data_IF_129070995779
#
_entry.id   IF_129070995779
#
_cell.length_a   1.000
_cell.length_b   1.000
_cell.length_c   1.000
_cell.angle_alpha   90.00
_cell.angle_beta   90.00
_cell.angle_gamma   90.00
#
_symmetry.space_group_name_H-M   'P 1'
#
loop_
_entity.id
_entity.type
_entity.pdbx_description
1 polymer ?
#
# COMPACT_ATOMS: atom_id res chain seq x y z
N UNK A 1 -23.74 7.08 14.06
CA UNK A 1 -23.29 6.13 12.45
C UNK A 1 -23.21 6.78 11.50
N UNK A 2 -21.53 7.07 11.13
CA UNK A 2 -21.00 7.47 10.67
C UNK A 2 -19.95 6.54 10.28
N UNK A 3 -20.24 5.66 10.37
CA UNK A 3 -19.13 4.38 9.19
C UNK A 3 -19.33 4.78 8.01
N UNK A 4 -17.93 4.44 7.86
CA UNK A 4 -16.91 4.48 6.27
C UNK A 4 -18.12 3.49 5.12
N UNK A 5 -18.86 4.37 4.76
CA UNK A 5 -20.30 3.68 3.65
C UNK A 5 -19.54 4.63 2.93
N UNK A 6 -20.21 4.15 1.10
CA UNK A 6 -19.88 4.89 -0.11
C UNK A 6 -20.20 6.12 -0.03
N UNK A 7 -20.63 6.99 0.80
CA UNK A 7 -21.45 8.13 0.57
C UNK A 7 -22.44 8.11 -0.28
N UNK A 8 -23.44 7.57 -0.46
CA UNK A 8 -24.82 7.12 -0.69
C UNK A 8 -25.70 8.06 -0.66
N UNK A 9 -26.23 7.84 0.84
CA UNK A 9 -27.08 8.63 1.81
C UNK A 9 -26.58 10.05 1.67
N UNK A 10 -25.84 10.44 1.80
CA UNK A 10 -24.46 12.16 1.44
C UNK A 10 -25.15 12.35 -0.08
N UNK A 11 -25.34 11.54 -0.86
CA UNK A 11 -25.24 11.99 -2.27
C UNK A 11 -26.66 12.49 -2.72
N UNK A 12 -27.27 11.86 -2.15
CA UNK A 12 -28.81 11.96 -1.87
C UNK A 12 -29.48 12.99 -1.26
N UNK A 13 -28.97 13.15 0.12
CA UNK A 13 -29.52 14.32 0.89
C UNK A 13 -28.52 15.88 0.35
N UNK A 14 -26.99 16.20 -0.42
CA UNK A 14 -26.67 16.89 -0.93
C UNK A 14 -26.60 17.22 -2.60
N UNK A 15 -26.45 18.37 -2.63
CA UNK A 15 -26.08 18.85 -4.10
C UNK A 15 -24.88 18.53 -4.03
N UNK A 16 -24.28 17.51 -5.42
CA UNK A 16 -22.95 17.39 -5.88
C UNK A 16 -22.26 18.50 -6.67
N UNK A 17 -21.20 19.01 -6.25
CA UNK A 17 -20.26 19.86 -7.33
C UNK A 17 -19.25 19.55 -7.44
N UNK A 18 -18.75 19.43 -8.72
CA UNK A 18 -18.04 18.09 -9.38
C UNK A 18 -16.91 19.53 -9.43
N UNK A 19 -15.39 18.99 -8.55
CA UNK A 19 -14.44 20.03 -9.38
C UNK A 19 -13.62 19.75 -10.36
N UNK A 20 -13.64 19.96 -11.33
CA UNK A 20 -12.46 19.71 -12.83
C UNK A 20 -10.87 20.01 -12.20
N UNK A 21 -10.24 19.16 -12.56
CA UNK A 21 -8.40 19.79 -12.73
C UNK A 21 -8.50 21.08 -13.27
N UNK A 22 -7.68 22.13 -13.04
CA UNK A 22 -7.60 23.31 -13.36
C UNK A 22 -6.23 23.58 -14.58
N UNK A 23 -6.44 23.84 -15.71
CA UNK A 23 -5.81 24.02 -16.66
C UNK A 23 -4.59 24.02 -16.82
N UNK A 24 -3.93 23.79 -17.48
CA UNK A 24 -2.14 24.47 -17.11
C UNK A 24 -1.65 25.68 -17.66
N UNK A 25 -2.59 26.66 -18.40
CA UNK A 25 -2.61 27.86 -18.79
C UNK A 25 -3.01 28.82 -17.69
N UNK A 26 -4.22 28.24 -16.64
CA UNK A 26 -4.18 29.03 -15.49
C UNK A 26 -3.61 28.72 -14.61
N UNK A 27 -2.93 27.72 -14.79
CA UNK A 27 -2.09 27.49 -13.41
C UNK A 27 -0.83 28.24 -13.95
N UNK A 28 -0.43 28.36 -14.83
CA UNK A 28 0.65 29.07 -15.24
C UNK A 28 0.68 30.72 -15.00
N UNK A 29 -1.06 31.11 -15.76
CA UNK A 29 -0.92 32.31 -14.91
C UNK A 29 -0.98 32.87 -13.82
N UNK A 30 -1.52 31.55 -12.80
CA UNK A 30 -1.72 32.27 -11.06
C UNK A 30 -0.03 32.04 -10.81
N UNK A 31 0.92 31.11 -11.08
CA UNK A 31 2.28 31.16 -10.75
C UNK A 31 3.10 32.41 -11.54
N UNK A 32 2.58 33.43 -12.28
CA UNK A 32 3.28 34.60 -12.64
C UNK A 32 2.64 35.39 -11.73
N UNK A 33 1.59 35.70 -11.47
CA UNK A 33 0.65 36.62 -10.67
C UNK A 33 1.88 36.54 -9.17
N UNK A 34 1.74 35.41 -8.47
CA UNK A 34 2.25 35.15 -7.44
C UNK A 34 3.88 35.48 -7.60
N UNK A 35 5.01 35.67 -8.59
CA UNK A 35 5.82 35.75 -8.76
C UNK A 35 6.12 37.15 -8.69
N UNK A 36 5.30 38.20 -9.37
CA UNK A 36 5.14 39.09 -9.36
C UNK A 36 4.61 39.31 -7.85
N UNK A 37 3.99 39.00 -7.41
CA UNK A 37 3.38 39.38 -6.13
C UNK A 37 4.91 39.44 -4.92
N UNK A 38 5.80 38.29 -4.92
CA UNK A 38 7.11 38.09 -4.07
C UNK A 38 8.17 38.33 -4.78
N UNK A 39 8.18 39.28 -5.76
CA UNK A 39 9.37 39.91 -6.13
C UNK A 39 10.00 38.63 -6.82
N UNK A 40 9.79 37.94 -7.30
CA UNK A 40 10.47 36.75 -8.24
C UNK A 40 10.63 36.55 -9.12
N UNK A 41 11.55 36.61 -9.99
CA UNK A 41 12.29 36.65 -11.32
C UNK A 41 12.05 35.28 -11.56
N UNK A 42 11.60 34.75 -12.55
CA UNK A 42 11.02 33.60 -13.13
C UNK A 42 10.94 33.37 -14.43
N UNK A 43 11.65 32.95 -15.31
CA UNK A 43 11.17 32.22 -16.53
C UNK A 43 10.27 31.56 -16.89
N UNK A 44 9.59 31.86 -17.83
CA UNK A 44 8.45 31.65 -18.35
C UNK A 44 8.41 29.82 -19.09
N UNK A 45 9.66 29.36 -19.45
CA UNK A 45 9.79 28.35 -19.83
C UNK A 45 9.67 27.40 -18.21
N UNK A 46 10.02 27.73 -17.23
CA UNK A 46 10.03 27.28 -16.11
C UNK A 46 8.74 27.26 -15.26
N UNK A 47 7.83 28.74 -15.28
CA UNK A 47 6.32 28.43 -14.52
C UNK A 47 5.45 27.20 -15.94
N UNK A 48 5.75 27.55 -17.07
CA UNK A 48 5.17 26.60 -17.57
C UNK A 48 5.31 25.21 -17.46
N UNK A 49 6.42 24.98 -17.16
CA UNK A 49 6.81 23.41 -16.80
C UNK A 49 6.11 23.15 -15.27
N UNK A 50 6.21 23.67 -14.57
CA UNK A 50 5.56 23.40 -13.35
C UNK A 50 4.21 23.43 -13.82
N UNK A 51 3.79 24.60 -14.23
CA UNK A 51 2.44 24.34 -14.55
C UNK A 51 1.97 23.11 -15.33
N UNK A 52 2.60 22.11 -16.05
CA UNK A 52 2.52 21.18 -17.00
C UNK A 52 2.47 19.32 -16.11
N UNK A 53 3.50 19.72 -14.91
CA UNK A 53 4.18 18.71 -14.22
C UNK A 53 2.92 18.56 -12.79
N UNK A 54 2.31 19.51 -12.45
CA UNK A 54 1.50 19.28 -11.43
C UNK A 54 0.43 18.72 -12.00
N UNK A 55 -0.35 18.44 -13.24
CA UNK A 55 -1.79 17.87 -14.03
C UNK A 55 -2.44 18.25 -12.93
N UNK A 56 -2.73 19.79 -12.71
CA UNK A 56 -4.20 20.27 -12.69
C UNK A 56 -4.05 20.63 -10.94
N UNK A 57 -3.32 20.19 -9.74
CA UNK A 57 -3.18 20.27 -8.65
C UNK A 57 -2.50 21.37 -8.53
N UNK A 58 -3.15 22.86 -8.67
CA UNK A 58 -2.62 24.00 -8.04
C UNK A 58 -1.73 24.19 -6.67
N UNK A 59 -1.77 23.68 -5.76
CA UNK A 59 -1.12 23.28 -4.21
C UNK A 59 0.24 22.87 -4.75
N UNK A 60 0.22 21.56 -5.28
CA UNK A 60 1.39 21.23 -5.74
C UNK A 60 2.45 22.10 -6.61
N UNK A 61 1.99 22.88 -7.45
CA UNK A 61 2.54 24.06 -8.57
C UNK A 61 2.87 24.92 -7.36
N UNK A 62 2.44 25.37 -6.55
CA UNK A 62 2.80 26.79 -5.59
C UNK A 62 3.48 26.04 -4.48
N UNK A 63 3.79 24.63 -3.92
CA UNK A 63 4.99 24.54 -3.44
C UNK A 63 6.51 23.74 -4.52
N UNK A 64 5.94 23.53 -5.64
CA UNK A 64 7.07 23.20 -6.48
C UNK A 64 7.45 24.61 -6.98
N UNK A 65 6.81 25.96 -7.02
CA UNK A 65 7.44 27.08 -7.41
C UNK A 65 8.33 27.47 -5.80
N UNK A 66 7.47 27.50 -4.97
CA UNK A 66 8.74 27.83 -3.55
C UNK A 66 9.57 27.19 -3.65
N UNK A 67 9.84 25.67 -3.79
CA UNK A 67 11.16 24.92 -3.85
C UNK A 67 11.98 25.57 -4.45
N UNK A 68 12.16 25.95 -5.27
CA UNK A 68 12.79 26.82 -5.89
C UNK A 68 13.60 28.48 -6.08
N UNK A 69 11.84 29.04 -5.48
CA UNK A 69 12.09 30.51 -5.28
C UNK A 69 13.23 31.13 -3.58
N UNK A 70 14.00 30.02 -3.34
CA UNK A 70 14.75 30.76 -2.07
C UNK A 70 15.64 31.96 -2.35
N UNK A 71 16.13 32.16 -3.98
CA UNK A 71 16.89 33.52 -3.87
C UNK A 71 16.36 34.25 -5.19
N UNK A 72 14.86 34.14 -5.09
CA UNK A 72 14.07 35.33 -5.79
C UNK A 72 14.43 35.43 -7.24
N UNK A 73 15.35 34.49 -7.95
CA UNK A 73 15.35 34.49 -9.32
C UNK A 73 15.68 32.90 -9.62
N UNK A 74 14.92 32.48 -10.62
CA UNK A 74 14.16 31.26 -10.99
C UNK A 74 14.82 30.95 -12.35
N UNK A 75 16.07 30.69 -12.79
CA UNK A 75 16.23 29.76 -13.57
C UNK A 75 16.21 28.71 -14.61
N UNK A 76 15.80 27.93 -15.80
CA UNK A 76 15.69 26.91 -16.59
C UNK A 76 16.42 25.27 -15.62
N UNK A 77 17.80 26.39 -15.18
CA UNK A 77 18.66 24.66 -14.85
C UNK A 77 17.77 24.35 -13.24
N UNK A 78 17.45 25.33 -12.62
CA UNK A 78 16.39 25.53 -11.29
C UNK A 78 15.55 23.84 -11.17
N UNK A 79 14.85 23.62 -12.60
CA UNK A 79 14.20 22.67 -12.62
C UNK A 79 14.34 21.52 -12.95
N UNK A 80 16.03 21.28 -12.35
CA UNK A 80 16.38 20.04 -12.11
C UNK A 80 16.59 19.44 -10.56
N UNK A 81 16.44 20.68 -9.43
CA UNK A 81 16.07 20.29 -8.27
C UNK A 81 14.56 20.30 -7.90
N UNK A 82 13.47 20.08 -8.61
CA UNK A 82 12.63 19.90 -8.58
C UNK A 82 12.31 18.40 -8.98
N UNK A 83 12.21 17.55 -7.98
CA UNK A 83 12.30 16.07 -8.19
C UNK A 83 11.07 15.77 -8.57
N UNK A 84 11.43 14.51 -10.23
CA UNK A 84 9.97 14.49 -10.62
C UNK A 84 8.74 14.05 -10.09
N UNK A 85 7.77 14.43 -10.06
CA UNK A 85 6.27 13.68 -9.08
C UNK A 85 5.42 12.84 -9.72
N UNK A 86 5.84 12.79 -10.82
CA UNK A 86 4.86 11.73 -12.01
C UNK A 86 5.89 9.88 -11.63
N UNK A 87 6.24 10.00 -10.22
CA UNK A 87 7.11 8.60 -9.95
C UNK A 87 6.39 7.25 -10.45
N UNK A 88 4.58 7.76 -10.67
CA UNK A 88 3.67 6.68 -11.05
C UNK A 88 3.77 6.09 -12.31
N UNK A 89 3.61 7.38 -13.08
CA UNK A 89 3.96 7.59 -14.69
C UNK A 89 5.44 6.81 -15.13
N UNK A 90 6.22 7.53 -14.26
CA UNK A 90 7.88 6.78 -14.89
C UNK A 90 8.11 5.44 -14.23
N UNK A 91 7.33 5.20 -13.12
CA UNK A 91 7.49 3.53 -12.99
C UNK A 91 6.92 2.47 -14.14
N UNK A 92 5.62 3.54 -14.62
CA UNK A 92 4.73 2.27 -15.75
C UNK A 92 5.78 2.22 -16.66
N UNK A 93 5.97 3.43 -17.16
CA UNK A 93 7.06 3.48 -18.14
C UNK A 93 8.17 2.47 -17.93
N UNK A 94 8.85 2.27 -16.69
CA UNK A 94 10.31 1.76 -16.47
C UNK A 94 9.90 0.23 -16.37
N UNK A 95 8.56 -0.30 -15.80
CA UNK A 95 7.78 -1.70 -15.93
C UNK A 95 7.62 -2.04 -17.12
N UNK A 96 7.14 -0.91 -17.96
CA UNK A 96 7.51 -1.32 -19.62
C UNK A 96 8.57 -1.65 -20.07
N UNK A 97 9.34 -1.06 -20.17
CA UNK A 97 10.79 -0.97 -21.00
C UNK A 97 11.07 -2.05 -20.36
N UNK A 98 11.79 -2.36 -19.25
CA UNK A 98 12.28 -3.89 -18.26
C UNK A 98 10.86 -4.93 -18.88
N UNK A 99 9.74 -4.96 -19.61
CA UNK A 99 9.01 -6.59 -19.76
C UNK A 99 9.20 -6.45 -21.10
N UNK A 100 9.65 -5.29 -21.80
CA UNK A 100 9.72 -5.60 -23.15
C UNK A 100 11.27 -5.27 -23.57
N UNK A 101 12.14 -5.22 -22.81
CA UNK A 101 13.56 -5.16 -23.21
C UNK A 101 14.18 -6.42 -23.34
N UNK A 102 14.82 -6.30 -24.86
CA UNK A 102 15.44 -7.73 -25.51
C UNK A 102 16.94 -7.93 -25.26
N UNK A 103 17.41 -6.85 -24.32
CA UNK A 103 18.50 -7.89 -23.73
C UNK A 103 18.56 -7.12 -21.85
N UNK A 104 19.46 -8.28 -21.32
CA UNK A 104 19.60 -8.18 -19.57
C UNK A 104 19.72 -6.55 -19.28
N UNK A 105 21.25 -6.27 -20.13
CA UNK A 105 21.43 -4.62 -19.27
C UNK A 105 20.75 -3.53 -19.80
N UNK A 106 19.58 -3.35 -20.91
CA UNK A 106 18.92 -2.72 -21.09
C UNK A 106 17.80 -2.70 -19.51
N UNK A 107 17.20 -3.54 -19.25
CA UNK A 107 16.54 -4.31 -18.46
C UNK A 107 16.78 -3.29 -16.98
N UNK A 108 18.35 -4.17 -16.90
CA UNK A 108 18.61 -3.90 -15.43
C UNK A 108 19.12 -1.85 -15.57
N UNK A 109 19.55 -1.15 -16.84
CA UNK A 109 19.83 0.32 -16.60
C UNK A 109 18.54 0.75 -16.66
N UNK A 110 17.18 0.17 -17.35
CA UNK A 110 16.57 0.55 -17.08
C UNK A 110 15.63 0.49 -15.08
N UNK A 111 15.69 -0.69 -14.91
CA UNK A 111 15.40 -0.55 -13.09
C UNK A 111 16.16 0.28 -12.17
N UNK A 112 17.61 0.61 -12.57
CA UNK A 112 18.05 1.32 -12.04
C UNK A 112 17.79 3.06 -12.09
N UNK A 113 17.31 3.58 -13.22
CA UNK A 113 16.74 4.81 -13.20
C UNK A 113 14.99 4.70 -12.20
N UNK A 114 14.49 3.64 -12.20
CA UNK A 114 13.44 3.23 -11.23
C UNK A 114 13.89 4.23 -9.68
N UNK A 115 12.38 5.37 -9.32
CA UNK A 115 13.24 4.90 -7.88
C UNK A 115 12.08 4.18 -6.94
N UNK A 116 12.41 3.32 -7.20
CA UNK A 116 11.94 2.37 -6.33
C UNK A 116 12.90 0.82 -6.03
N UNK A 117 12.32 0.61 -4.18
CA UNK A 117 13.34 -0.02 -3.74
C UNK A 117 13.35 -1.84 -4.41
N UNK A 118 14.35 -2.52 -4.35
CA UNK A 118 14.09 -3.87 -5.02
C UNK A 118 12.79 -4.87 -4.61
N UNK A 119 12.76 -5.11 -2.94
CA UNK A 119 11.38 -5.20 -2.62
C UNK A 119 10.47 -4.75 -2.80
N UNK A 120 9.94 -3.74 -3.50
CA UNK A 120 8.69 -3.27 -4.14
C UNK A 120 8.87 -3.48 -5.20
N UNK A 121 9.82 -3.09 -6.07
CA UNK A 121 9.86 -3.64 -7.53
C UNK A 121 9.69 -4.67 -8.62
N UNK A 122 10.27 -5.69 -7.46
CA UNK A 122 9.43 -7.15 -7.83
C UNK A 122 7.88 -7.55 -7.99
N UNK A 123 7.17 -6.48 -6.99
CA UNK A 123 5.67 -6.49 -6.87
C UNK A 123 5.17 -5.56 -8.10
N UNK A 124 5.87 -4.71 -8.42
CA UNK A 124 5.62 -4.27 -9.62
C UNK A 124 5.84 -4.91 -11.00
N UNK A 125 6.92 -6.04 -11.05
CA UNK A 125 6.87 -7.10 -12.04
C UNK A 125 5.91 -7.98 -11.92
N UNK A 126 5.63 -8.47 -10.26
CA UNK A 126 5.00 -9.85 -10.73
C UNK A 126 2.91 -9.20 -10.96
N UNK A 127 3.05 -8.08 -10.91
CA UNK A 127 0.97 -7.48 -11.30
C UNK A 127 1.36 -7.37 -12.35
N UNK A 128 2.42 -7.17 -13.07
CA UNK A 128 2.22 -6.57 -14.83
C UNK A 128 2.76 -8.19 -15.78
N UNK A 129 3.62 -8.61 -15.04
CA UNK A 129 4.06 -9.89 -16.41
C UNK A 129 3.03 -11.04 -16.63
N UNK A 130 1.78 -11.07 -16.33
CA UNK A 130 0.46 -11.65 -17.17
C UNK A 130 -0.03 -10.87 -17.73
N UNK A 131 -0.09 -9.86 -17.65
CA UNK A 131 -0.56 -8.53 -18.53
C UNK A 131 -0.03 -8.53 -20.07
N UNK A 132 1.50 -8.64 -19.62
CA UNK A 132 2.36 -8.59 -20.36
C UNK A 132 2.67 -10.08 -21.47
N UNK A 133 3.26 -10.51 -20.83
CA UNK A 133 3.56 -12.01 -21.48
C UNK A 133 1.97 -13.20 -21.25
N UNK A 134 1.45 -13.38 -22.67
CA UNK A 134 0.81 -14.08 -23.03
C UNK A 134 1.29 -15.78 -23.33
N UNK A 135 2.54 -16.20 -23.83
CA UNK A 135 2.39 -17.60 -23.50
C UNK A 135 2.92 -18.13 -22.45
N UNK A 136 2.17 -19.48 -22.62
CA UNK A 136 2.54 -20.05 -20.57
C UNK A 136 4.27 -20.38 -20.75
N UNK A 137 4.68 -20.57 -21.59
CA UNK A 137 6.18 -20.75 -21.63
C UNK A 137 7.22 -20.02 -21.07
N UNK A 138 6.89 -18.71 -21.76
CA UNK A 138 7.46 -16.95 -21.31
C UNK A 138 7.50 -17.28 -20.05
N UNK A 139 6.05 -16.69 -19.80
CA UNK A 139 5.03 -16.63 -18.60
C UNK A 139 5.95 -17.81 -16.96
N UNK A 140 6.01 -18.74 -17.37
CA UNK A 140 6.05 -19.53 -16.64
C UNK A 140 7.87 -19.86 -16.06
N UNK A 141 8.76 -19.43 -17.05
CA UNK A 141 9.88 -19.11 -17.24
C UNK A 141 10.35 -17.76 -16.34
N UNK A 142 9.78 -16.52 -16.66
CA UNK A 142 9.96 -15.43 -15.91
C UNK A 142 9.68 -15.31 -14.24
N UNK A 143 8.14 -16.01 -14.20
CA UNK A 143 8.36 -16.43 -12.80
C UNK A 143 9.39 -17.53 -11.71
N UNK A 144 9.70 -17.94 -12.78
CA UNK A 144 10.91 -18.87 -11.95
C UNK A 144 12.00 -17.82 -11.88
N UNK A 145 12.58 -16.95 -12.79
CA UNK A 145 13.31 -16.02 -12.38
C UNK A 145 13.09 -15.30 -11.27
N UNK A 146 11.58 -14.69 -11.60
CA UNK A 146 10.90 -14.16 -10.22
C UNK A 146 11.26 -14.32 -8.93
N UNK A 147 10.71 -15.54 -8.40
CA UNK A 147 11.17 -16.49 -7.59
C UNK A 147 12.48 -16.45 -7.06
N UNK A 148 13.35 -16.57 -7.81
CA UNK A 148 14.63 -16.86 -7.35
C UNK A 148 15.12 -15.35 -6.73
N UNK A 149 14.67 -14.55 -7.25
CA UNK A 149 14.73 -13.06 -7.08
C UNK A 149 13.90 -12.82 -5.75
N UNK A 150 12.88 -13.39 -5.22
CA UNK A 150 12.23 -13.07 -3.84
C UNK A 150 13.29 -13.98 -2.57
N UNK A 151 13.95 -15.53 -3.59
CA UNK A 151 14.38 -15.47 -2.34
C UNK A 151 15.85 -15.42 -2.53
N UNK A 152 16.58 -14.59 -2.81
CA UNK A 152 17.12 -13.77 -2.91
C UNK A 152 16.81 -12.22 -1.59
N UNK A 153 15.33 -11.95 -1.78
CA UNK A 153 15.17 -10.58 -0.83
C UNK A 153 14.72 -11.40 0.26
N UNK A 154 14.03 -12.48 0.36
CA UNK A 154 14.02 -13.22 2.22
C UNK A 154 15.37 -13.27 2.54
N UNK A 155 16.26 -13.97 1.65
CA UNK A 155 17.77 -13.79 2.34
C UNK A 155 17.90 -12.58 2.70
N UNK A 156 18.31 -11.32 2.09
CA UNK A 156 18.35 -9.83 3.06
C UNK A 156 17.63 -9.91 3.89
N UNK A 157 16.73 -9.80 4.24
CA UNK A 157 16.26 -9.47 5.03
C UNK A 157 15.69 -10.95 6.63
N UNK A 158 16.75 -11.33 5.75
CA UNK A 158 17.45 -12.29 7.22
C UNK A 158 18.72 -12.06 7.70
N UNK A 159 19.54 -12.19 7.08
CA UNK A 159 20.88 -11.63 7.02
C UNK A 159 20.95 -9.93 7.23
N UNK A 160 20.36 -8.83 6.74
CA UNK A 160 20.47 -7.85 6.74
C UNK A 160 21.62 -7.10 5.39
N UNK A 161 22.13 -8.33 5.03
CA UNK A 161 23.01 -7.83 4.04
C UNK A 161 22.74 -7.58 2.44
N UNK A 162 22.90 -6.51 2.49
CA UNK A 162 21.70 -5.51 1.08
C UNK A 162 22.77 -5.68 0.24
N UNK A 163 24.13 -6.70 0.03
CA UNK A 163 24.51 -6.67 -1.42
C UNK A 163 23.79 -7.49 -2.21
N UNK A 164 23.50 -8.24 -2.21
CA UNK A 164 22.35 -9.23 -2.65
C UNK A 164 21.22 -8.65 -3.46
N UNK A 165 21.04 -7.14 -2.96
CA UNK A 165 20.16 -6.73 -3.62
C UNK A 165 20.48 -6.37 -5.29
N UNK A 166 21.64 -6.47 -5.46
CA UNK A 166 22.25 -6.63 -7.46
C UNK A 166 21.46 -7.68 -7.98
N UNK A 167 21.98 -9.32 -6.95
CA UNK A 167 21.42 -10.22 -7.80
C UNK A 167 19.72 -10.47 -7.82
N UNK A 168 19.44 -9.83 -6.91
CA UNK A 168 17.80 -10.08 -6.70
C UNK A 168 17.47 -9.00 -7.90
N UNK A 169 17.87 -7.72 -8.06
CA UNK A 169 17.20 -7.12 -9.25
C UNK A 169 17.99 -7.18 -10.47
N UNK A 170 18.93 -8.15 -10.58
CA UNK A 170 19.32 -8.28 -11.71
C UNK A 170 18.29 -9.55 -12.54
N UNK A 171 18.17 -10.65 -11.00
CA UNK A 171 17.34 -11.62 -11.77
C UNK A 171 15.62 -11.27 -12.02
N UNK A 172 14.87 -10.35 -11.48
CA UNK A 172 13.70 -9.68 -11.37
C UNK A 172 13.27 -9.06 -12.67
N UNK A 173 14.52 -8.44 -13.12
CA UNK A 173 14.53 -7.25 -13.96
C UNK A 173 15.01 -8.01 -15.20
N UNK A 174 16.52 -8.29 -15.59
CA UNK A 174 17.21 -8.83 -16.90
C UNK A 174 16.52 -10.31 -16.86
N UNK A 175 16.91 -10.92 -15.63
CA UNK A 175 16.54 -12.58 -15.84
C UNK A 175 14.92 -12.80 -16.59
N UNK A 176 14.17 -12.13 -15.86
CA UNK A 176 12.27 -11.87 -16.36
C UNK A 176 12.26 -11.12 -18.07
N UNK A 177 13.11 -10.25 -18.52
CA UNK A 177 13.42 -10.02 -19.62
C UNK A 177 13.71 -10.95 -20.63
N UNK A 178 14.60 -11.65 -20.49
CA UNK A 178 15.11 -12.51 -21.63
C UNK A 178 14.34 -13.81 -21.52
N UNK A 179 13.50 -14.33 -20.63
CA UNK A 179 12.36 -15.64 -20.11
C UNK A 179 11.59 -15.73 -21.42
N UNK A 180 11.15 -14.63 -22.18
CA UNK A 180 10.39 -14.48 -22.94
C UNK A 180 11.12 -14.84 -24.69
N UNK A 181 10.64 -15.56 -24.87
CA UNK A 181 11.15 -15.99 -26.65
C UNK A 181 10.35 -15.42 -27.67
N UNK A 182 9.46 -14.97 -27.26
CA UNK A 182 8.35 -14.00 -28.10
C UNK A 182 8.46 -12.28 -28.06
N UNK A 183 7.97 -11.59 -28.92
CA UNK A 183 8.17 -10.33 -28.77
C UNK A 183 6.83 -10.20 -28.52
N UNK A 184 6.13 -9.47 -27.39
CA UNK A 184 4.95 -8.91 -27.14
C UNK A 184 4.35 -7.34 -27.96
N UNK A 185 3.80 -7.68 -28.85
CA UNK A 185 3.38 -6.30 -29.35
C UNK A 185 2.17 -5.89 -29.34
N UNK A 186 1.33 -4.65 -28.87
CA UNK A 186 0.61 -3.95 -29.04
C UNK A 186 0.56 -2.99 -27.28
N UNK A 187 -0.55 -2.57 -26.85
CA UNK A 187 -1.12 -1.62 -25.48
C UNK A 187 -1.24 -2.74 -24.64
N UNK A 188 -0.61 -2.59 -23.68
CA UNK A 188 -0.92 -2.93 -22.29
C UNK A 188 -0.95 -2.38 -21.24
N UNK A 189 -1.91 -2.33 -20.49
CA UNK A 189 -1.96 -1.27 -19.04
C UNK A 189 -1.59 -1.78 -18.07
N UNK A 190 -0.23 -0.95 -17.63
CA UNK A 190 0.22 -1.36 -16.82
C UNK A 190 -0.35 -1.13 -15.21
N UNK A 191 -0.44 -1.63 -14.19
CA UNK A 191 -1.04 -1.85 -13.14
C UNK A 191 -0.44 -1.83 -11.50
N UNK A 192 -0.71 -0.50 -10.80
CA UNK A 192 0.07 -0.80 -9.37
C UNK A 192 -0.15 -1.81 -8.43
N UNK A 193 0.65 -2.67 -8.03
CA UNK A 193 0.54 -4.19 -7.13
C UNK A 193 -0.33 -3.92 -6.55
N UNK A 194 -1.53 -5.15 -6.77
CA UNK A 194 -2.76 -5.18 -6.08
C UNK A 194 -2.79 -5.63 -4.78
N UNK A 195 -1.47 -6.88 -4.62
CA UNK A 195 -1.25 -7.22 -3.15
C UNK A 195 -0.81 -6.45 -2.62
N UNK A 196 -0.25 -5.06 -2.29
CA UNK A 196 0.46 -3.69 -1.63
C UNK A 196 -1.23 -3.17 -1.19
N UNK A 197 -1.71 -3.06 -2.11
CA UNK A 197 -3.31 -2.42 -1.73
C UNK A 197 -4.29 -3.44 -0.81
N UNK A 198 -4.10 -4.76 -1.31
CA UNK A 198 -4.52 -5.53 -0.25
C UNK A 198 -4.01 -5.84 1.05
N UNK A 199 -2.61 -5.58 1.17
CA UNK A 199 -1.87 -5.63 2.22
C UNK A 199 -2.53 -4.74 2.77
N UNK A 200 -2.17 -3.16 2.66
CA UNK A 200 -2.66 -1.96 3.33
C UNK A 200 -4.42 -2.47 3.98
N UNK A 201 -5.32 -2.23 3.10
CA UNK A 201 -6.39 -2.59 3.42
C UNK A 201 -6.56 -3.78 4.76
N UNK A 202 -6.07 -4.38 4.53
CA UNK A 202 -6.18 -5.75 5.47
C UNK A 202 -5.64 -5.88 6.78
N UNK A 203 -4.53 -4.60 6.95
CA UNK A 203 -3.53 -4.53 7.95
C UNK A 203 -3.89 -4.66 9.24
N UNK A 204 -5.46 -3.55 9.20
CA UNK A 204 -6.11 -3.64 10.56
C UNK A 204 -6.81 -4.92 10.92
N UNK A 205 -7.30 -5.33 9.98
CA UNK A 205 -8.13 -7.15 10.30
C UNK A 205 -7.01 -8.30 10.52
N UNK A 206 -5.93 -7.84 10.05
CA UNK A 206 -5.01 -8.99 10.73
C UNK A 206 -4.36 -8.42 11.91
N UNK A 207 -4.09 -8.00 12.23
CA UNK A 207 -3.72 -7.11 13.37
C UNK A 207 -4.66 -7.69 14.96
N UNK A 208 -5.96 -7.11 14.25
CA UNK A 208 -7.39 -7.88 15.37
C UNK A 208 -7.22 -9.17 15.69
N UNK A 209 -6.97 -9.80 14.40
CA UNK A 209 -7.07 -11.62 14.44
C UNK A 209 -5.76 -12.13 15.17
N UNK A 210 -4.47 -11.15 14.51
CA UNK A 210 -3.16 -11.78 15.81
C UNK A 210 -3.13 -11.29 17.03
N UNK A 211 -3.94 -10.28 17.44
CA UNK A 211 -4.53 -9.93 19.32
C UNK A 211 -5.51 -10.84 19.88
N UNK A 212 -6.69 -11.62 18.94
CA UNK A 212 -7.62 -12.19 19.73
C UNK A 212 -6.50 -13.89 19.72
N UNK A 213 -5.54 -14.32 18.60
CA UNK A 213 -5.18 -15.13 18.08
C UNK A 213 -3.93 -15.47 19.61
N UNK A 214 -3.30 -14.30 19.75
CA UNK A 214 -2.49 -14.30 20.82
C UNK A 214 -2.94 -14.47 22.48
N UNK A 215 -4.43 -14.42 22.37
CA UNK A 215 -4.83 -14.44 23.61
C UNK A 215 -5.46 -15.85 23.97
N UNK A 216 -6.04 -16.24 22.90
CA UNK A 216 -6.54 -18.04 22.92
C UNK A 216 -4.91 -18.56 22.77
N UNK A 217 -4.34 -18.42 22.47
CA UNK A 217 -2.79 -19.39 22.34
C UNK A 217 -2.62 -19.42 23.77
N UNK A 218 -2.67 -17.83 24.36
CA UNK A 218 -2.11 -17.96 26.19
C UNK A 218 -2.55 -19.00 27.09
N UNK A 219 -4.20 -19.16 26.35
CA UNK A 219 -5.42 -20.00 27.02
C UNK A 219 -5.05 -21.10 27.17
N UNK A 220 -4.98 -22.09 25.87
CA UNK A 220 -4.68 -23.04 25.27
C UNK A 220 -3.30 -23.45 25.31
N UNK A 221 -2.08 -22.66 25.35
CA UNK A 221 -1.11 -23.02 25.23
C UNK A 221 -0.39 -23.86 23.95
N UNK A 222 -0.58 -22.64 23.16
CA UNK A 222 -0.64 -23.07 21.89
C UNK A 222 -0.02 -21.86 21.01
N UNK A 223 0.96 -22.32 19.86
CA UNK A 223 1.62 -21.23 19.24
C UNK A 223 0.32 -20.27 18.40
N UNK A 224 0.59 -18.92 18.04
CA UNK A 224 -0.22 -18.07 17.32
C UNK A 224 -0.89 -18.47 15.92
N UNK A 225 0.13 -18.91 15.59
CA UNK A 225 0.13 -19.66 14.58
C UNK A 225 -1.60 -21.12 14.78
N UNK A 226 -1.37 -21.49 15.54
CA UNK A 226 -2.57 -22.54 15.80
C UNK A 226 -3.81 -22.16 16.25
N UNK A 227 -3.43 -21.08 16.97
CA UNK A 227 -4.30 -20.72 17.49
C UNK A 227 -5.15 -20.09 16.20
N UNK A 228 -4.60 -19.29 15.21
CA UNK A 228 -5.56 -18.87 14.04
C UNK A 228 -6.03 -19.86 12.91
N UNK A 229 -5.87 -21.15 13.05
CA UNK A 229 -6.27 -22.36 12.63
C UNK A 229 -7.37 -22.34 13.30
N UNK A 230 -7.55 -22.52 14.46
CA UNK A 230 -8.24 -22.73 15.71
C UNK A 230 -9.23 -22.14 14.98
N UNK A 231 -9.38 -20.25 15.40
CA UNK A 231 -10.36 -19.11 15.44
C UNK A 231 -11.71 -19.75 14.58
N UNK A 232 -11.87 -20.00 13.82
CA UNK A 232 -12.87 -20.24 13.14
C UNK A 232 -13.76 -21.25 13.43
N UNK A 233 -13.56 -22.27 14.46
CA UNK A 233 -14.35 -23.03 15.24
C UNK A 233 -14.77 -21.83 16.27
N UNK A 234 -13.98 -21.61 17.08
CA UNK A 234 -14.26 -20.30 18.26
C UNK A 234 -14.92 -19.26 17.76
N UNK A 235 -14.96 -18.84 16.38
CA UNK A 235 -16.36 -17.99 15.95
C UNK A 235 -17.70 -18.77 15.84
N UNK A 236 -17.87 -20.01 15.86
CA UNK A 236 -18.80 -20.74 15.61
C UNK A 236 -19.49 -21.03 17.05
N UNK A 237 -18.61 -21.44 18.07
CA UNK A 237 -19.01 -21.02 19.33
C UNK A 237 -19.43 -20.05 19.86
N UNK A 238 -19.34 -18.64 19.03
CA UNK A 238 -20.01 -17.37 19.59
C UNK A 238 -21.72 -16.92 18.99
N UNK A 239 -22.01 -18.28 18.18
CA UNK A 239 -23.28 -18.29 18.01
C UNK A 239 -24.41 -18.17 19.54
N UNK A 240 -23.91 -18.74 20.26
CA UNK A 240 -24.80 -18.29 21.35
C UNK A 240 -23.70 -17.61 22.42
N UNK A 241 -24.26 -16.76 23.01
CA UNK A 241 -24.48 -15.28 23.83
C UNK A 241 -23.31 -15.58 24.98
N UNK A 242 -24.19 -16.41 25.80
CA UNK A 242 -23.63 -16.53 26.84
C UNK A 242 -22.57 -17.69 26.86
N UNK A 243 -22.19 -18.38 25.85
CA UNK A 243 -21.40 -18.81 26.08
C UNK A 243 -20.41 -17.68 25.61
N UNK A 244 -20.64 -17.22 24.31
CA UNK A 244 -19.68 -16.18 23.91
C UNK A 244 -18.99 -15.34 25.20
N UNK A 245 -20.02 -14.56 25.69
CA UNK A 245 -19.14 -14.22 26.82
C UNK A 245 -19.03 -14.43 27.92
N UNK A 246 -18.88 -15.83 28.52
CA UNK A 246 -17.91 -16.63 29.18
C UNK A 246 -16.34 -16.89 28.84
N UNK A 247 -16.37 -16.96 27.05
CA UNK A 247 -15.12 -17.16 26.26
C UNK A 247 -14.34 -16.03 26.14
N UNK A 248 -15.16 -14.40 26.22
CA UNK A 248 -14.41 -13.06 26.13
C UNK A 248 -14.09 -13.11 27.45
N UNK A 249 -15.28 -13.60 28.38
CA UNK A 249 -14.49 -13.23 30.06
C UNK A 249 -13.28 -13.89 30.15
N UNK A 250 -13.01 -15.11 30.07
CA UNK A 250 -12.04 -16.06 30.21
C UNK A 250 -10.69 -15.66 28.97
N UNK A 251 -10.33 -14.93 28.12
CA UNK A 251 -9.81 -15.10 27.08
C UNK A 251 -9.30 -13.13 27.16
N UNK A 252 -10.31 -12.47 28.00
CA UNK A 252 -9.82 -11.62 28.15
C UNK A 252 -10.18 -10.57 26.92
N UNK A 253 -11.36 -10.68 26.16
CA UNK A 253 -11.28 -9.83 24.89
C UNK A 253 -11.71 -8.85 25.02
N UNK A 254 -11.42 -7.56 24.03
CA UNK A 254 -11.53 -6.04 24.06
C UNK A 254 -13.27 -6.51 23.03
N UNK A 255 -14.02 -4.99 23.45
CA UNK A 255 -15.08 -4.58 22.96
C UNK A 255 -14.82 -4.84 21.12
N UNK A 256 -13.77 -4.24 20.82
CA UNK A 256 -13.44 -4.01 19.49
C UNK A 256 -12.84 -5.50 18.91
N UNK A 257 -12.07 -6.24 19.24
CA UNK A 257 -12.29 -8.05 18.95
C UNK A 257 -13.55 -8.96 18.99
N UNK A 258 -14.11 -8.45 20.38
CA UNK A 258 -15.88 -9.17 19.93
C UNK A 258 -16.23 -8.56 18.53
N UNK A 259 -16.68 -7.15 18.31
CA UNK A 259 -16.99 -6.65 17.36
C UNK A 259 -16.49 -7.11 15.77
N UNK A 260 -15.58 -7.42 15.78
CA UNK A 260 -15.12 -8.47 14.80
C UNK A 260 -15.81 -9.81 14.47
N UNK A 261 -16.15 -10.64 15.17
CA UNK A 261 -16.39 -11.70 15.49
C UNK A 261 -17.99 -12.14 15.74
N UNK A 262 -18.32 -11.15 15.98
CA UNK A 262 -19.91 -11.00 16.29
C UNK A 262 -20.82 -10.22 15.58
N UNK A 263 -19.81 -9.13 15.41
CA UNK A 263 -20.35 -7.78 14.75
C UNK A 263 -21.84 -7.14 16.07
N UNK A 264 -22.92 -6.47 15.52
CA UNK A 264 -23.53 -5.54 16.45
C UNK A 264 -23.45 -6.00 17.77
N UNK A 265 -23.61 -7.55 18.34
CA UNK A 265 -23.80 -8.43 19.66
C UNK A 265 -22.66 -7.73 20.23
N UNK A 266 -21.95 -7.26 20.16
CA UNK A 266 -20.42 -7.17 20.86
C UNK A 266 -20.85 -6.77 22.25
N UNK A 267 -21.48 -5.44 21.62
CA UNK A 267 -21.59 -4.58 22.98
C UNK A 267 -22.39 -5.49 24.20
N UNK A 268 -23.20 -6.36 23.97
CA UNK A 268 -24.17 -7.08 24.72
C UNK A 268 -23.10 -8.11 25.69
N UNK A 269 -22.74 -8.78 24.72
CA UNK A 269 -21.48 -9.84 24.76
C UNK A 269 -20.46 -9.24 26.17
N UNK A 270 -20.16 -7.96 25.64
CA UNK A 270 -18.91 -7.60 26.30
C UNK A 270 -19.32 -7.00 27.80
N UNK A 271 -20.56 -6.34 27.99
CA UNK A 271 -21.11 -6.20 29.02
C UNK A 271 -21.26 -7.81 30.05
N UNK A 272 -21.96 -8.41 29.59
CA UNK A 272 -21.95 -9.64 30.19
C UNK A 272 -20.69 -10.72 30.43
N UNK A 273 -19.74 -10.48 29.82
CA UNK A 273 -18.46 -10.81 29.97
C UNK A 273 -17.65 -9.95 31.57
N UNK A 274 -17.91 -8.28 31.36
CA UNK A 274 -17.62 -7.76 32.19
C UNK A 274 -18.47 -8.30 33.66
N UNK A 275 -19.41 -8.29 33.78
CA UNK A 275 -20.19 -8.49 35.11
C UNK A 275 -19.77 -9.97 35.54
N UNK A 276 -19.29 -11.21 34.75
CA UNK A 276 -18.48 -12.74 34.79
C UNK A 276 -17.46 -12.17 35.47
N UNK A 277 -16.47 -11.60 34.89
CA UNK A 277 -15.20 -10.93 35.58
C UNK A 277 -15.17 -10.28 36.87
N UNK A 278 -16.05 -9.24 37.37
CA UNK A 278 -16.73 -8.98 38.21
C UNK A 278 -16.90 -10.22 39.43
N UNK A 279 -17.93 -10.51 38.94
CA UNK A 279 -18.43 -11.67 40.08
C UNK A 279 -17.54 -12.75 40.42
N UNK A 280 -16.27 -13.32 39.52
CA UNK A 280 -15.36 -14.06 39.74
C UNK A 280 -13.96 -13.18 40.61
N UNK A 281 -13.59 -12.28 40.30
CA UNK A 281 -13.13 -11.51 41.24
C UNK A 281 -13.69 -11.61 42.77
N UNK A 282 -14.89 -11.06 42.80
CA UNK A 282 -15.60 -11.04 43.90
C UNK A 282 -15.71 -12.53 44.72
N UNK A 283 -16.08 -13.58 44.03
CA UNK A 283 -15.93 -14.63 44.83
C UNK A 283 -14.63 -15.61 44.85
N UNK A 284 -13.48 -14.60 44.74
CA UNK A 284 -11.88 -14.97 44.92
C UNK A 284 -11.51 -14.20 46.33
N UNK A 285 -12.13 -13.49 46.36
CA UNK A 285 -11.94 -12.32 47.17
C UNK A 285 -12.67 -12.87 49.15
N UNK A 286 -13.86 -13.64 48.44
CA UNK A 286 -14.65 -13.96 49.85
C UNK A 286 -14.42 -15.68 49.82
N UNK A 287 -13.46 -16.32 49.28
CA UNK A 287 -12.72 -17.43 49.52
C UNK A 287 -11.22 -17.64 50.30
N UNK A 288 -11.14 -16.44 50.53
CA UNK A 288 -9.58 -15.73 51.30
C UNK A 288 -10.20 -15.71 52.80
N UNK A 289 -11.18 -16.23 53.64
CA UNK A 289 -11.65 -16.46 54.82
C UNK A 289 -11.44 -18.23 55.24
#
# INVERSE_FOLDING_TARGET
NLIKGSGAELRQLCLSIEFKKVSSKEISSLLKKICQKEGIVAETEVINEIARRCNGDVRSAINDLQSIAYEKKITKDMLSYLGYRDREREIFMGIRNILKAKDIKAAIREAWRIDEAPDNLILWIDENLPAEYKQINDLALAYEFLSKADVFLGRIWRRQYYGLWGYASELMTGGVAVAKQHEYRGFTAYHFPKWLRSMAASKQYRQIRLGIAKKIGKAMHCSSKKALEILPMIEKLFSDNDLAARIAAKLDLTEEELSFIVGDRAKEIFKEAEKLKKMKQQAVLFNFK
#
